data_IF_336006609024
#
_entry.id   IF_336006609024
#
_cell.length_a   1.000
_cell.length_b   1.000
_cell.length_c   1.000
_cell.angle_alpha   90.00
_cell.angle_beta   90.00
_cell.angle_gamma   90.00
#
_symmetry.space_group_name_H-M   'P 1'
#
loop_
_entity.id
_entity.type
_entity.pdbx_description
1 polymer ?
#
# COMPACT_ATOMS: atom_id res chain seq x y z
N UNK A 1 13.77 75.47 11.21
CA UNK A 1 12.37 76.62 11.14
C UNK A 1 11.64 76.39 11.49
N UNK A 2 10.70 76.10 12.70
CA UNK A 2 9.94 77.24 13.15
C UNK A 2 8.69 76.61 12.82
N UNK A 3 7.46 76.10 13.22
CA UNK A 3 6.41 76.47 14.28
C UNK A 3 5.41 76.16 13.66
N UNK A 4 4.13 75.64 13.66
CA UNK A 4 3.40 75.40 15.98
C UNK A 4 2.12 75.04 15.60
N UNK A 5 1.64 74.64 17.02
CA UNK A 5 0.12 73.76 16.92
C UNK A 5 -0.41 75.76 17.17
N UNK A 6 -1.52 75.54 17.09
CA UNK A 6 -2.92 75.39 17.97
C UNK A 6 -3.88 74.13 18.32
N UNK A 7 -4.38 73.74 19.36
CA UNK A 7 -4.96 74.15 20.98
C UNK A 7 -6.60 74.69 20.18
N UNK A 8 -7.20 73.31 21.07
CA UNK A 8 -8.64 73.40 22.00
C UNK A 8 -9.49 74.56 21.56
N UNK A 9 -11.33 73.57 21.48
CA UNK A 9 -11.61 73.70 22.73
C UNK A 9 -13.44 72.94 22.64
N UNK A 10 -13.59 71.60 23.60
CA UNK A 10 -15.14 71.77 24.26
C UNK A 10 -16.02 72.10 23.86
N UNK A 11 -16.83 71.11 24.05
CA UNK A 11 -17.95 71.32 24.57
C UNK A 11 -19.04 69.41 24.72
N UNK A 12 -18.89 69.38 26.23
CA UNK A 12 -19.57 68.82 26.79
C UNK A 12 -21.79 68.49 26.36
N UNK A 13 -22.04 67.11 25.89
CA UNK A 13 -23.42 66.95 25.77
C UNK A 13 -23.44 65.46 26.66
N UNK A 14 -24.26 65.23 27.95
CA UNK A 14 -24.74 64.07 28.20
C UNK A 14 -25.94 63.96 27.59
N UNK A 15 -26.11 62.43 27.30
CA UNK A 15 -27.86 61.73 26.98
C UNK A 15 -27.04 60.45 27.78
N UNK A 16 -27.93 59.60 28.50
CA UNK A 16 -28.55 58.54 28.25
C UNK A 16 -27.88 56.92 28.22
N UNK A 17 -27.70 56.94 29.58
CA UNK A 17 -27.71 54.61 29.79
C UNK A 17 -28.79 54.32 29.89
N UNK A 18 -28.17 53.63 28.33
CA UNK A 18 -29.16 52.42 27.98
C UNK A 18 -28.73 50.75 28.30
N UNK A 19 -28.79 50.35 29.65
CA UNK A 19 -28.24 49.10 30.10
C UNK A 19 -29.20 47.85 29.31
N UNK A 20 -28.55 47.35 28.64
CA UNK A 20 -28.28 46.42 27.61
C UNK A 20 -27.33 44.76 28.47
N UNK A 21 -27.90 44.70 29.80
CA UNK A 21 -27.49 42.87 29.91
C UNK A 21 -28.04 42.10 28.78
N UNK A 22 -26.61 41.96 28.25
CA UNK A 22 -26.36 40.91 27.60
C UNK A 22 -25.69 39.50 28.08
N UNK A 23 -26.62 38.40 28.17
CA UNK A 23 -26.14 37.06 29.22
C UNK A 23 -25.28 36.32 28.48
N UNK A 24 -24.09 36.31 28.05
CA UNK A 24 -23.06 35.89 27.42
C UNK A 24 -23.16 34.39 28.29
N UNK A 25 -24.22 33.37 27.51
CA UNK A 25 -23.91 31.68 27.71
C UNK A 25 -22.03 31.45 27.46
N UNK A 26 -21.55 31.23 28.17
CA UNK A 26 -20.17 30.43 27.72
C UNK A 26 -20.54 29.25 28.17
N UNK A 27 -20.88 28.50 27.07
CA UNK A 27 -20.87 27.17 27.08
C UNK A 27 -19.03 26.45 26.98
N UNK A 28 -19.22 26.16 28.41
CA UNK A 28 -17.68 25.34 28.61
C UNK A 28 -18.36 23.95 27.66
N UNK A 29 -17.45 23.77 26.80
CA UNK A 29 -17.18 22.55 26.10
C UNK A 29 -16.54 21.69 26.95
N UNK A 30 -16.71 20.67 27.75
CA UNK A 30 -16.25 20.10 28.44
C UNK A 30 -15.39 19.00 27.39
N UNK A 31 -14.51 19.22 27.33
CA UNK A 31 -13.60 18.10 26.29
C UNK A 31 -13.48 16.99 27.24
N UNK A 32 -13.84 16.53 27.23
CA UNK A 32 -13.98 14.64 27.97
C UNK A 32 -12.39 13.97 27.17
N UNK A 33 -11.42 14.24 27.82
CA UNK A 33 -9.84 13.89 27.48
C UNK A 33 -10.44 12.04 27.96
N UNK A 34 -10.33 11.39 26.25
CA UNK A 34 -10.90 9.64 26.32
C UNK A 34 -9.55 9.49 26.82
N UNK A 35 -9.48 9.17 28.13
CA UNK A 35 -8.34 8.06 29.26
C UNK A 35 -8.57 6.54 28.09
N UNK A 36 -7.18 6.25 28.01
CA UNK A 36 -6.79 4.78 27.12
C UNK A 36 -6.92 4.44 28.56
N UNK A 37 -7.45 2.91 27.88
CA UNK A 37 -7.43 1.80 28.94
C UNK A 37 -6.37 1.24 29.38
N UNK A 38 -5.71 0.59 30.35
CA UNK A 38 -4.87 -0.19 31.08
C UNK A 38 -4.31 -0.91 30.29
N UNK A 39 -3.07 -0.89 30.34
CA UNK A 39 -1.94 -1.62 29.83
C UNK A 39 -2.04 -2.96 30.95
N UNK A 40 -2.29 -4.31 29.90
CA UNK A 40 -1.95 -5.94 30.53
C UNK A 40 -0.26 -6.44 29.54
N UNK A 41 0.36 -6.63 30.80
CA UNK A 41 1.81 -7.35 30.70
C UNK A 41 1.28 -8.44 29.74
N UNK A 42 2.08 -8.89 28.38
CA UNK A 42 2.04 -9.88 28.10
C UNK A 42 2.52 -10.99 28.32
N UNK A 43 3.90 -10.53 29.06
CA UNK A 43 5.21 -11.49 29.63
C UNK A 43 5.19 -10.85 30.89
N UNK A 44 5.63 -12.05 32.25
CA UNK A 44 5.83 -11.75 33.68
C UNK A 44 7.08 -11.34 33.79
N UNK A 45 7.91 -11.39 32.13
CA UNK A 45 9.68 -11.19 32.86
C UNK A 45 10.43 -13.00 33.63
N UNK A 46 9.46 -13.54 33.86
CA UNK A 46 10.33 -14.64 34.74
C UNK A 46 9.86 -15.95 33.64
N UNK A 47 8.37 -16.84 33.48
CA UNK A 47 8.22 -17.44 32.54
C UNK A 47 7.37 -17.37 31.19
N UNK A 48 7.52 -18.67 30.06
CA UNK A 48 6.61 -18.53 29.39
C UNK A 48 5.41 -18.73 29.33
N UNK A 49 4.63 -18.54 30.80
CA UNK A 49 3.36 -19.36 30.99
C UNK A 49 2.49 -18.28 30.24
N UNK A 50 1.30 -18.75 29.07
CA UNK A 50 0.70 -18.35 28.50
C UNK A 50 1.01 -17.98 26.87
N UNK A 51 2.28 -18.91 26.51
CA UNK A 51 2.87 -19.14 25.55
C UNK A 51 3.19 -20.31 25.21
N UNK A 52 2.89 -20.78 23.72
CA UNK A 52 3.25 -22.24 23.27
C UNK A 52 3.80 -22.08 21.88
N UNK A 53 5.27 -23.33 22.02
CA UNK A 53 5.38 -22.74 20.47
C UNK A 53 4.92 -23.34 19.31
N UNK A 54 4.84 -23.11 18.13
CA UNK A 54 4.61 -23.43 16.63
C UNK A 54 5.35 -23.54 15.80
N UNK A 55 5.78 -24.27 14.73
CA UNK A 55 6.34 -24.50 13.63
C UNK A 55 7.98 -25.17 14.21
N UNK A 56 8.74 -25.07 13.89
CA UNK A 56 9.67 -25.65 13.44
C UNK A 56 10.32 -25.47 15.32
N UNK A 57 11.89 -25.77 15.51
CA UNK A 57 12.13 -26.11 16.77
C UNK A 57 13.41 -25.42 17.24
N UNK A 58 13.02 -24.06 17.17
CA UNK A 58 13.97 -22.76 17.27
C UNK A 58 13.87 -22.68 19.28
N UNK A 59 14.79 -23.18 19.97
CA UNK A 59 14.85 -22.74 21.27
C UNK A 59 14.37 -21.48 22.05
N UNK A 60 13.45 -21.24 22.39
CA UNK A 60 13.23 -19.96 23.25
C UNK A 60 13.28 -20.57 24.58
N UNK A 61 14.08 -19.30 25.71
CA UNK A 61 14.05 -19.36 26.92
C UNK A 61 14.18 -17.73 27.17
N UNK A 62 13.91 -17.65 28.75
CA UNK A 62 13.99 -16.44 29.63
C UNK A 62 14.74 -16.33 30.23
N UNK A 63 15.70 -15.16 30.28
CA UNK A 63 16.79 -14.92 30.91
C UNK A 63 16.52 -13.20 31.23
N UNK A 64 17.26 -12.98 31.87
CA UNK A 64 17.16 -11.49 32.53
C UNK A 64 16.10 -10.71 32.33
N UNK A 65 14.82 -11.44 32.42
CA UNK A 65 13.66 -10.68 32.27
C UNK A 65 13.38 -10.78 30.79
N UNK A 66 14.06 -11.25 29.92
CA UNK A 66 14.08 -11.16 28.52
C UNK A 66 13.65 -12.63 27.67
N UNK A 67 12.47 -12.49 26.52
CA UNK A 67 12.17 -13.63 25.69
C UNK A 67 13.50 -13.57 25.00
N UNK A 68 14.26 -14.80 25.22
CA UNK A 68 15.47 -15.36 24.08
C UNK A 68 14.87 -16.47 22.77
N UNK A 69 15.13 -16.07 21.93
CA UNK A 69 15.37 -16.88 20.53
C UNK A 69 16.61 -17.18 20.04
N UNK A 70 16.75 -18.61 19.97
CA UNK A 70 17.60 -18.82 19.49
C UNK A 70 18.00 -19.38 17.92
N UNK A 71 18.54 -19.15 16.89
CA UNK A 71 18.51 -19.58 15.39
C UNK A 71 19.37 -20.62 15.43
N UNK A 72 18.62 -21.94 15.03
CA UNK A 72 18.96 -23.26 14.94
C UNK A 72 18.82 -23.60 13.13
N UNK A 73 20.22 -24.28 12.46
CA UNK A 73 20.16 -24.93 11.14
C UNK A 73 18.97 -26.04 10.83
N UNK A 74 18.46 -25.85 9.49
CA UNK A 74 17.82 -27.20 9.71
C UNK A 74 16.34 -27.03 9.87
N UNK A 75 15.73 -26.19 10.61
CA UNK A 75 14.41 -26.38 11.11
C UNK A 75 13.49 -24.71 10.24
N UNK A 76 12.13 -25.37 10.01
CA UNK A 76 11.63 -24.17 9.63
C UNK A 76 11.24 -23.30 10.32
N UNK A 77 10.54 -21.72 9.99
CA UNK A 77 10.23 -20.95 10.77
C UNK A 77 9.87 -21.57 12.28
N UNK A 78 10.11 -20.62 13.29
CA UNK A 78 9.41 -21.27 15.14
C UNK A 78 8.88 -20.48 15.16
N UNK A 79 7.74 -20.20 15.96
CA UNK A 79 6.99 -19.08 16.98
C UNK A 79 6.72 -19.44 17.98
N UNK A 80 6.95 -18.48 18.73
CA UNK A 80 6.41 -18.54 20.28
C UNK A 80 5.18 -17.97 20.51
N UNK A 81 4.08 -17.94 20.28
CA UNK A 81 2.70 -17.59 20.37
C UNK A 81 1.61 -17.80 21.88
N UNK A 82 1.45 -16.45 21.81
CA UNK A 82 0.29 -16.33 22.80
C UNK A 82 -0.99 -17.72 22.74
N UNK A 83 -1.35 -18.29 23.68
CA UNK A 83 -2.50 -19.09 24.12
C UNK A 83 -3.69 -18.27 23.75
N UNK A 84 -4.13 -17.13 24.29
CA UNK A 84 -5.33 -15.99 24.56
C UNK A 84 -4.66 -15.52 22.60
N UNK A 85 -6.07 -15.21 21.84
CA UNK A 85 -6.40 -14.51 20.79
C UNK A 85 -6.63 -13.25 21.33
N UNK A 86 -6.46 -12.17 19.86
CA UNK A 86 -6.80 -10.68 20.12
C UNK A 86 -6.97 -9.90 18.91
N UNK A 87 -8.61 -9.41 19.07
CA UNK A 87 -9.29 -8.48 17.98
C UNK A 87 -8.81 -7.61 17.74
N UNK A 88 -9.41 -6.48 18.61
CA UNK A 88 -8.62 -5.23 18.36
C UNK A 88 -7.64 -4.76 19.64
N UNK A 89 -6.44 -3.93 19.51
CA UNK A 89 -5.60 -3.81 20.54
C UNK A 89 -4.82 -2.41 20.09
N UNK A 90 -3.85 -2.30 20.68
CA UNK A 90 -2.71 -1.72 20.71
C UNK A 90 -1.53 -2.64 21.54
N UNK A 91 -0.69 -2.88 20.60
CA UNK A 91 0.59 -3.70 21.10
C UNK A 91 2.16 -2.91 21.19
N UNK A 92 2.58 -2.89 22.22
CA UNK A 92 3.93 -2.68 22.08
C UNK A 92 5.16 -3.52 23.01
N UNK A 93 6.40 -3.66 22.65
CA UNK A 93 7.16 -4.40 22.58
C UNK A 93 8.79 -3.49 22.23
N UNK A 94 9.76 -4.14 23.39
CA UNK A 94 11.23 -3.72 22.75
C UNK A 94 11.76 -5.04 22.14
N UNK A 95 12.37 -4.96 21.15
CA UNK A 95 13.24 -6.40 20.53
C UNK A 95 14.92 -5.89 20.19
N UNK A 96 15.66 -6.70 20.36
CA UNK A 96 16.86 -6.39 20.11
C UNK A 96 17.74 -7.46 19.49
N UNK A 97 18.46 -7.89 18.69
CA UNK A 97 18.84 -8.62 17.82
C UNK A 97 20.68 -9.13 18.46
N UNK A 98 21.27 -10.37 18.07
CA UNK A 98 22.29 -10.63 18.87
C UNK A 98 23.38 -11.53 18.05
N UNK A 99 24.66 -11.04 17.28
CA UNK A 99 25.21 -11.99 17.16
C UNK A 99 24.97 -11.83 15.41
N UNK A 100 24.72 -10.66 14.56
CA UNK A 100 24.19 -10.11 13.58
C UNK A 100 22.96 -10.18 13.24
N UNK A 101 22.40 -9.14 12.16
CA UNK A 101 20.74 -9.84 12.17
C UNK A 101 20.73 -11.08 10.97
N UNK A 102 19.29 -10.96 11.26
CA UNK A 102 18.69 -12.39 11.08
C UNK A 102 16.78 -11.58 10.77
N UNK A 103 16.39 -12.58 10.09
CA UNK A 103 15.11 -12.20 9.71
C UNK A 103 14.14 -12.41 11.21
N UNK A 104 13.40 -11.53 11.10
CA UNK A 104 12.47 -11.85 12.43
C UNK A 104 10.95 -11.29 12.42
N UNK A 105 10.44 -10.93 13.40
CA UNK A 105 9.05 -10.18 13.03
C UNK A 105 8.29 -10.76 14.41
N UNK A 106 7.00 -10.02 14.13
CA UNK A 106 5.99 -9.72 15.37
C UNK A 106 5.06 -10.27 14.80
N UNK A 107 4.26 -11.41 14.66
CA UNK A 107 2.87 -11.61 13.90
C UNK A 107 1.72 -11.52 14.85
N UNK A 108 0.52 -11.05 14.31
CA UNK A 108 -0.10 -10.39 15.17
C UNK A 108 -1.84 -11.09 14.53
N UNK A 109 -2.88 -11.28 14.72
CA UNK A 109 -4.34 -11.82 14.51
C UNK A 109 -3.55 -12.78 13.49
N UNK A 110 -2.89 -13.72 13.99
CA UNK A 110 -2.22 -14.67 13.46
C UNK A 110 -3.16 -16.23 13.70
N UNK A 111 -2.95 -17.22 12.63
CA UNK A 111 -3.48 -18.19 12.99
C UNK A 111 -2.86 -19.75 12.87
N UNK A 112 -3.17 -20.54 13.06
CA UNK A 112 -2.68 -22.39 13.18
C UNK A 112 -3.80 -23.16 13.08
N UNK A 113 -4.38 -23.29 11.65
CA UNK A 113 -5.60 -23.96 11.63
C UNK A 113 -4.88 -25.43 10.79
N UNK A 114 -5.61 -26.53 11.42
CA UNK A 114 -5.14 -27.98 10.85
C UNK A 114 -5.72 -28.13 9.31
N UNK A 115 -6.36 -27.76 8.69
CA UNK A 115 -6.91 -27.31 7.61
C UNK A 115 -6.08 -26.62 6.62
N UNK A 116 -5.23 -25.53 7.09
CA UNK A 116 -4.73 -24.19 6.19
C UNK A 116 -3.23 -25.22 6.52
N UNK A 117 -2.15 -25.72 5.65
CA UNK A 117 -1.17 -25.88 5.07
C UNK A 117 -0.80 -26.72 6.35
N UNK A 118 -1.43 -28.08 6.94
CA UNK A 118 -1.06 -29.10 7.96
C UNK A 118 -0.70 -27.81 9.47
N UNK A 119 -1.63 -26.86 9.76
CA UNK A 119 -1.15 -26.08 10.43
C UNK A 119 -0.02 -24.77 10.84
N UNK A 120 0.14 -24.96 9.45
CA UNK A 120 1.15 -23.82 9.06
C UNK A 120 0.61 -22.31 9.37
N UNK A 121 1.71 -21.86 10.62
CA UNK A 121 1.47 -20.35 11.15
C UNK A 121 1.16 -19.71 9.92
N UNK A 122 -0.21 -18.99 9.87
CA UNK A 122 -0.09 -18.03 8.98
C UNK A 122 -0.77 -16.25 9.71
N UNK A 123 -0.46 -15.37 9.23
CA UNK A 123 -1.41 -14.23 9.33
C UNK A 123 -0.05 -12.79 9.21
N UNK A 124 -0.44 -11.51 9.79
CA UNK A 124 0.08 -10.58 9.57
C UNK A 124 1.61 -10.51 10.66
N UNK A 125 2.52 -10.03 9.92
CA UNK A 125 3.77 -9.98 10.75
C UNK A 125 3.99 -8.20 10.75
N UNK A 126 4.49 -8.09 12.10
CA UNK A 126 5.49 -6.61 11.94
C UNK A 126 6.71 -7.19 11.21
N UNK A 127 6.93 -7.07 9.88
CA UNK A 127 8.38 -7.44 9.94
C UNK A 127 9.35 -6.89 10.30
N UNK A 128 10.92 -7.92 10.71
CA UNK A 128 11.80 -7.48 10.75
C UNK A 128 13.25 -7.86 10.18
N UNK A 129 13.54 -7.15 9.23
CA UNK A 129 14.59 -7.40 8.02
C UNK A 129 15.68 -6.74 8.03
N UNK A 130 16.70 -7.07 8.83
CA UNK A 130 17.68 -6.17 8.93
C UNK A 130 19.10 -6.28 7.47
N UNK A 131 18.67 -7.01 6.59
CA UNK A 131 19.39 -7.07 5.66
C UNK A 131 19.37 -5.74 4.65
N UNK A 132 20.28 -5.55 4.03
CA UNK A 132 20.40 -4.58 3.11
C UNK A 132 18.82 -3.83 2.32
N UNK A 133 18.44 -4.81 2.33
CA UNK A 133 16.63 -4.28 1.87
C UNK A 133 15.74 -3.40 3.01
N UNK A 134 16.54 -3.49 3.98
CA UNK A 134 15.95 -2.60 5.14
C UNK A 134 13.81 -2.48 5.24
N UNK A 135 13.64 -3.70 5.04
CA UNK A 135 11.79 -3.42 5.39
C UNK A 135 11.25 -3.95 6.69
N UNK A 136 11.89 -3.26 7.61
CA UNK A 136 11.62 -3.82 8.96
C UNK A 136 10.65 -2.32 9.55
N UNK A 137 9.60 -3.26 9.84
CA UNK A 137 8.07 -2.24 10.17
C UNK A 137 7.03 -2.73 9.10
N UNK A 138 7.46 -3.10 7.76
CA UNK A 138 6.22 -3.52 6.90
C UNK A 138 5.57 -4.28 7.55
N UNK A 139 4.41 -4.75 7.12
CA UNK A 139 3.63 -5.79 6.93
C UNK A 139 3.60 -6.73 6.07
N UNK A 140 4.02 -8.07 6.36
CA UNK A 140 3.81 -9.30 5.45
C UNK A 140 3.03 -10.06 6.14
N UNK A 141 1.84 -10.91 5.17
CA UNK A 141 1.29 -11.95 5.16
C UNK A 141 2.02 -13.15 5.45
N UNK A 142 2.64 -13.56 6.61
CA UNK A 142 3.02 -14.67 6.64
C UNK A 142 2.18 -16.57 6.36
N UNK A 143 2.59 -16.90 5.13
CA UNK A 143 2.04 -18.25 4.82
C UNK A 143 0.92 -17.98 3.88
N UNK A 144 0.76 -16.79 3.59
CA UNK A 144 -0.23 -16.26 2.26
C UNK A 144 0.02 -15.69 1.48
N UNK A 145 -0.44 -14.44 1.52
CA UNK A 145 -0.10 -12.99 0.28
C UNK A 145 1.07 -12.67 0.20
N UNK A 146 2.19 -12.51 1.23
CA UNK A 146 3.58 -12.07 1.44
C UNK A 146 3.38 -10.93 1.35
N UNK A 147 3.87 -9.73 1.39
CA UNK A 147 3.84 -8.29 1.61
C UNK A 147 2.71 -7.58 1.22
N UNK A 148 1.84 -7.18 2.08
CA UNK A 148 1.19 -6.18 1.97
C UNK A 148 1.69 -5.11 1.73
N UNK A 149 2.45 -4.17 2.30
CA UNK A 149 3.01 -2.73 2.87
C UNK A 149 4.73 -3.30 3.35
N UNK A 150 5.34 -3.82 1.39
CA UNK A 150 6.54 -3.41 1.46
C UNK A 150 7.67 -1.98 1.35
N UNK A 151 8.59 -2.27 2.48
CA UNK A 151 9.31 -0.96 2.92
C UNK A 151 9.37 0.17 1.83
N UNK A 152 9.58 0.00 0.27
CA UNK A 152 9.41 0.85 -0.59
C UNK A 152 8.36 1.95 -0.80
N UNK A 153 7.42 2.00 0.23
CA UNK A 153 6.12 2.48 -0.05
C UNK A 153 6.17 3.37 1.35
N UNK A 154 7.18 3.28 1.93
CA UNK A 154 7.96 4.30 2.53
C UNK A 154 9.48 4.33 3.16
N UNK A 155 10.05 4.59 1.88
CA UNK A 155 11.13 4.61 1.93
C UNK A 155 12.17 5.50 3.34
N UNK A 156 11.37 6.43 3.57
CA UNK A 156 11.95 7.48 5.11
C UNK A 156 11.89 6.32 6.11
N UNK A 157 11.46 5.14 6.17
CA UNK A 157 11.66 3.97 7.63
C UNK A 157 12.58 3.08 6.92
N UNK A 158 13.95 3.25 6.34
CA UNK A 158 14.73 2.55 6.12
C UNK A 158 15.74 2.07 7.37
N UNK A 159 16.04 3.19 7.69
CA UNK A 159 17.31 3.22 8.94
C UNK A 159 16.19 3.52 10.16
N UNK A 160 15.14 3.23 10.39
CA UNK A 160 14.60 3.15 11.96
C UNK A 160 14.90 1.94 12.50
N UNK A 161 14.93 0.48 12.51
CA UNK A 161 15.53 -0.24 12.49
C UNK A 161 17.19 -0.61 13.27
N UNK A 162 17.34 -0.13 14.18
CA UNK A 162 19.11 -0.55 14.79
C UNK A 162 19.37 -1.67 15.15
N UNK A 163 20.19 -1.92 14.13
CA UNK A 163 20.86 -4.02 14.76
C UNK A 163 21.65 -3.59 16.14
N UNK A 164 21.24 -4.57 16.45
CA UNK A 164 22.17 -4.92 17.86
C UNK A 164 22.10 -3.72 19.20
N UNK A 165 20.34 -2.65 19.10
CA UNK A 165 20.09 -2.07 19.74
C UNK A 165 18.69 -2.31 20.37
N UNK A 166 18.64 -1.90 21.45
CA UNK A 166 16.94 -2.13 21.55
C UNK A 166 15.97 -1.11 20.85
N UNK A 167 14.90 -1.94 20.44
CA UNK A 167 14.05 -0.79 19.15
C UNK A 167 12.98 -1.06 19.83
N UNK A 168 11.97 0.40 20.03
CA UNK A 168 10.40 -0.27 20.28
C UNK A 168 9.53 -0.36 19.08
N UNK A 169 8.74 -1.41 18.91
CA UNK A 169 7.71 -1.79 18.18
C UNK A 169 6.78 -1.40 18.96
N UNK A 170 5.67 -0.86 17.92
CA UNK A 170 4.44 -0.83 17.99
C UNK A 170 3.23 -1.29 17.29
N UNK A 171 2.17 -1.90 17.31
CA UNK A 171 0.81 -2.35 16.37
C UNK A 171 -0.26 -1.80 17.23
N UNK A 172 -0.68 -0.85 16.37
CA UNK A 172 -2.08 -0.75 16.39
C UNK A 172 -2.95 -1.61 15.21
N UNK A 173 -4.35 -2.53 15.79
CA UNK A 173 -5.29 -3.30 15.09
C UNK A 173 -6.43 -2.83 15.72
N UNK A 174 -6.79 -1.96 14.67
CA UNK A 174 -8.38 -1.80 15.15
C UNK A 174 -9.46 -1.77 13.89
N UNK A 175 -10.10 -2.53 14.24
CA UNK A 175 -11.23 -2.65 13.44
C UNK A 175 -10.48 -3.55 11.95
N UNK A 176 -10.19 -2.45 10.99
CA UNK A 176 -9.88 -3.28 9.83
C UNK A 176 -8.36 -2.64 9.46
N UNK A 177 -8.12 -1.38 10.54
CA UNK A 177 -6.86 -0.39 10.30
C UNK A 177 -5.55 -1.39 10.63
N UNK A 178 -4.54 -1.44 10.03
CA UNK A 178 -3.68 -1.95 10.80
C UNK A 178 -2.14 -0.91 10.60
N UNK A 179 -1.87 -0.75 11.46
CA UNK A 179 -0.90 0.49 11.38
C UNK A 179 0.55 -0.07 12.33
N UNK A 180 1.74 -0.11 11.98
CA UNK A 180 2.89 -0.24 12.79
C UNK A 180 4.05 0.93 12.51
N UNK A 181 4.42 0.60 13.94
CA UNK A 181 5.57 2.17 14.17
C UNK A 181 7.47 1.10 14.84
N UNK A 182 7.94 1.76 14.31
CA UNK A 182 9.31 1.61 14.76
C UNK A 182 10.51 2.42 15.81
N UNK A 183 10.17 2.69 16.99
CA UNK A 183 10.97 3.80 17.35
C UNK A 183 9.96 5.09 17.37
N UNK A 184 9.33 4.66 18.07
CA UNK A 184 7.68 5.77 17.84
C UNK A 184 7.74 6.31 16.27
N UNK A 185 8.19 6.17 15.00
CA UNK A 185 8.06 6.29 13.84
C UNK A 185 7.22 6.08 13.03
N UNK A 186 5.56 6.06 12.56
CA UNK A 186 5.01 5.19 11.85
C UNK A 186 5.53 4.73 10.12
N UNK A 187 5.75 3.52 10.40
CA UNK A 187 6.12 2.62 9.36
C UNK A 187 5.07 2.10 8.06
N UNK A 188 4.11 1.50 8.63
CA UNK A 188 3.27 1.13 7.56
C UNK A 188 1.40 1.10 7.81
N UNK A 189 0.71 1.54 7.13
CA UNK A 189 -0.68 1.48 7.10
C UNK A 189 -1.50 0.57 5.88
N UNK A 190 -2.17 -0.51 6.33
CA UNK A 190 -2.96 -1.09 5.84
C UNK A 190 -4.38 -1.42 6.50
N UNK A 191 -5.22 -1.23 5.45
CA UNK A 191 -6.95 -1.74 5.99
C UNK A 191 -6.83 -3.00 5.11
N UNK A 192 -7.74 -4.03 5.81
CA UNK A 192 -7.81 -5.40 5.37
C UNK A 192 -8.77 -5.84 6.89
N UNK A 193 -9.12 -6.64 6.41
CA UNK A 193 -10.28 -7.62 7.18
C UNK A 193 -10.47 -9.35 6.77
N UNK A 194 -9.34 -9.52 6.73
CA UNK A 194 -9.24 -10.98 6.20
C UNK A 194 -8.94 -12.24 7.48
N UNK A 195 -8.25 -11.38 8.54
CA UNK A 195 -8.27 -11.77 9.89
C UNK A 195 -8.32 -11.05 10.87
N UNK A 196 -9.40 -10.80 11.51
CA UNK A 196 -10.04 -9.94 12.27
C UNK A 196 -9.34 -10.12 13.91
N UNK A 197 -9.26 -11.55 14.29
CA UNK A 197 -8.92 -11.96 15.37
C UNK A 197 -7.86 -13.06 15.30
N UNK A 198 -6.65 -13.44 16.44
CA UNK A 198 -5.75 -14.13 16.26
C UNK A 198 -4.74 -13.72 17.53
N UNK A 199 -3.78 -15.00 17.53
CA UNK A 199 -2.64 -14.61 18.43
C UNK A 199 -1.40 -13.79 17.62
N UNK A 200 -0.85 -13.51 18.77
CA UNK A 200 0.65 -12.79 18.87
C UNK A 200 1.69 -13.84 18.80
N UNK A 201 2.55 -13.63 17.68
CA UNK A 201 3.96 -14.64 17.87
C UNK A 201 5.63 -13.67 17.73
N UNK A 202 6.75 -14.50 18.65
CA UNK A 202 7.99 -13.82 18.40
C UNK A 202 8.28 -14.86 17.60
N UNK A 203 8.87 -14.29 16.07
CA UNK A 203 9.38 -15.32 14.93
C UNK A 203 10.90 -15.56 15.44
N UNK A 204 10.85 -16.97 15.46
CA UNK A 204 12.61 -17.03 15.21
C UNK A 204 12.98 -17.39 13.45
N UNK A 205 13.00 -17.01 12.62
CA UNK A 205 13.12 -16.98 11.28
C UNK A 205 14.02 -18.25 10.66
N UNK A 206 14.02 -19.39 9.97
CA UNK A 206 14.42 -20.57 9.54
C UNK A 206 15.66 -19.85 9.10
N UNK A 207 16.94 -20.30 8.79
CA UNK A 207 17.97 -19.93 8.32
C UNK A 207 18.88 -21.08 8.12
N UNK A 208 18.27 -21.61 7.36
CA UNK A 208 18.69 -23.07 6.53
C UNK A 208 19.73 -23.58 6.92
N UNK A 209 20.76 -24.11 6.55
CA UNK A 209 22.37 -24.32 6.52
C UNK A 209 23.30 -23.32 6.19
N UNK A 210 22.96 -22.35 6.27
CA UNK A 210 23.98 -21.03 5.53
C UNK A 210 25.10 -21.25 7.21
N UNK A 211 26.29 -21.09 6.71
CA UNK A 211 27.29 -21.23 8.12
C UNK A 211 26.96 -19.76 8.42
N UNK A 212 27.20 -19.58 10.10
CA UNK A 212 27.48 -18.78 10.89
C UNK A 212 25.82 -17.56 10.95
N UNK A 213 24.75 -18.52 10.69
CA UNK A 213 23.16 -17.95 10.91
C UNK A 213 22.83 -18.87 12.27
N UNK A 214 23.20 -19.92 12.22
CA UNK A 214 22.96 -20.81 13.60
C UNK A 214 23.65 -20.05 15.01
N UNK A 215 22.88 -19.65 16.26
CA UNK A 215 23.28 -19.34 17.18
C UNK A 215 23.11 -17.45 17.43
N UNK A 216 22.45 -17.11 16.37
CA UNK A 216 21.85 -16.05 16.50
C UNK A 216 20.91 -15.75 17.40
N UNK A 217 20.66 -14.63 18.53
CA UNK A 217 19.75 -14.37 18.97
C UNK A 217 18.68 -13.39 19.34
N UNK A 218 17.48 -13.59 19.50
CA UNK A 218 16.71 -12.63 19.25
C UNK A 218 15.63 -12.43 20.32
N UNK A 219 15.74 -11.36 20.97
CA UNK A 219 15.28 -10.76 22.23
C UNK A 219 14.33 -9.23 22.26
N UNK A 220 13.15 -10.49 23.39
CA UNK A 220 12.15 -9.68 23.37
C UNK A 220 11.71 -9.39 25.06
N UNK A 221 11.24 -7.93 25.15
CA UNK A 221 10.79 -7.42 26.75
C UNK A 221 9.96 -6.43 26.68
N UNK A 222 9.27 -6.29 27.86
CA UNK A 222 8.22 -5.42 27.79
C UNK A 222 7.05 -5.35 27.11
N UNK A 223 6.73 -6.65 26.72
CA UNK A 223 5.70 -6.74 25.78
C UNK A 223 4.33 -6.43 27.02
N UNK A 224 3.58 -5.56 25.87
CA UNK A 224 2.70 -5.02 26.96
C UNK A 224 1.41 -4.64 25.55
N UNK A 225 0.16 -4.77 25.61
CA UNK A 225 -1.13 -4.92 25.56
C UNK A 225 -2.16 -3.95 25.61
N UNK A 226 -3.43 -3.22 25.13
CA UNK A 226 -4.16 -2.70 25.85
C UNK A 226 -5.02 -3.41 24.65
N UNK A 227 -6.46 -3.56 25.21
CA UNK A 227 -7.63 -4.22 24.11
C UNK A 227 -8.68 -3.13 24.62
N UNK A 228 -9.03 -2.23 25.57
CA UNK A 228 -9.86 -1.57 26.12
C UNK A 228 -9.61 -0.12 26.00
N UNK A 229 -11.25 0.60 25.75
CA UNK A 229 -10.85 1.76 25.25
C UNK A 229 -9.62 2.39 24.47
N UNK A 230 -9.49 2.16 23.68
CA UNK A 230 -8.41 1.76 22.50
C UNK A 230 -9.23 3.38 21.61
N UNK A 231 -7.94 4.30 21.75
CA UNK A 231 -7.38 5.47 21.33
C UNK A 231 -6.18 5.49 20.39
N UNK A 232 -7.09 5.38 18.76
CA UNK A 232 -5.80 5.23 17.40
C UNK A 232 -4.83 6.42 17.39
N UNK A 233 -3.78 6.30 17.57
CA UNK A 233 -2.83 7.02 16.94
C UNK A 233 -3.40 8.26 16.02
N UNK A 234 -2.87 9.68 16.39
CA UNK A 234 -3.55 10.41 15.07
C UNK A 234 -2.97 10.06 13.36
N UNK A 235 -3.23 10.47 12.71
CA UNK A 235 -3.32 10.10 11.47
C UNK A 235 -1.84 10.45 11.25
N UNK A 236 -1.57 9.94 9.96
CA UNK A 236 -0.78 10.17 9.28
C UNK A 236 -0.61 10.52 7.65
N UNK A 237 0.72 10.49 7.26
CA UNK A 237 0.49 11.18 5.66
C UNK A 237 1.05 10.27 4.82
N UNK A 238 1.42 8.65 5.55
CA UNK A 238 1.41 7.21 4.53
C UNK A 238 1.01 7.09 3.73
N UNK A 239 1.38 6.39 2.54
CA UNK A 239 0.66 5.80 1.19
C UNK A 239 -0.45 4.53 2.66
N UNK A 240 -1.75 4.73 1.99
CA UNK A 240 -2.86 3.50 2.30
C UNK A 240 -2.41 2.48 1.61
N UNK A 241 -2.45 1.25 2.02
CA UNK A 241 -2.78 -0.08 1.32
C UNK A 241 -3.88 -0.14 1.95
N UNK A 242 -4.88 -0.27 0.95
CA UNK A 242 -6.15 -0.89 1.00
C UNK A 242 -6.01 -2.24 0.44
N UNK A 243 -6.39 -3.23 1.24
CA UNK A 243 -6.85 -4.47 0.28
C UNK A 243 -7.96 -5.37 0.45
N UNK A 244 -8.86 -4.28 0.77
CA UNK A 244 -10.39 -4.66 0.97
C UNK A 244 -10.56 -4.27 -0.83
N UNK A 245 -11.57 -5.42 -1.09
CA UNK A 245 -11.80 -5.10 -2.85
C UNK A 245 -12.68 -3.94 -2.80
N UNK A 246 -12.77 -3.23 -3.53
CA UNK A 246 -14.09 -1.64 -4.24
C UNK A 246 -13.96 -1.32 -2.81
N UNK A 247 -13.21 -0.75 -2.00
CA UNK A 247 -13.26 0.17 -0.85
C UNK A 247 -12.97 1.32 -1.00
N UNK A 248 -13.15 2.57 -0.54
CA UNK A 248 -11.88 3.44 0.14
C UNK A 248 -12.06 3.51 1.32
N UNK A 249 -11.32 3.75 2.05
CA UNK A 249 -11.55 3.85 3.98
C UNK A 249 -11.52 5.25 4.33
N UNK A 250 -12.20 5.79 5.61
CA UNK A 250 -12.05 7.28 6.01
C UNK A 250 -10.61 7.59 6.11
N UNK A 251 -9.83 7.23 6.26
CA UNK A 251 -8.46 7.41 5.93
C UNK A 251 -8.43 7.89 4.22
N UNK A 252 -8.32 6.94 3.52
CA UNK A 252 -8.13 7.44 2.21
C UNK A 252 -9.17 8.50 1.82
N UNK A 253 -10.76 8.71 2.44
CA UNK A 253 -11.17 9.57 2.31
C UNK A 253 -10.64 10.73 2.47
N UNK A 254 -10.08 11.17 3.40
CA UNK A 254 -9.56 12.29 3.73
C UNK A 254 -8.39 12.51 3.17
N UNK A 255 -7.49 11.82 2.63
CA UNK A 255 -6.68 11.74 1.60
C UNK A 255 -7.19 12.37 0.25
N UNK A 256 -7.90 12.42 0.16
CA UNK A 256 -9.13 12.59 -1.18
C UNK A 256 -8.95 11.63 -2.11
N UNK A 257 -9.05 10.12 -1.97
CA UNK A 257 -9.29 9.19 -2.54
C UNK A 257 -10.68 9.04 -2.94
N UNK A 258 -11.00 8.37 -3.73
CA UNK A 258 -12.51 7.88 -4.09
C UNK A 258 -12.10 6.58 -5.48
N UNK A 259 -13.72 5.72 -5.46
CA UNK A 259 -13.57 4.92 -6.25
C UNK A 259 -13.66 5.36 -7.87
N UNK A 260 -12.97 5.07 -8.51
CA UNK A 260 -13.37 5.04 -10.00
C UNK A 260 -13.91 4.50 -10.69
N UNK A 261 -14.59 3.55 -9.77
CA UNK A 261 -15.26 2.18 -11.04
C UNK A 261 -16.27 1.82 -9.36
N UNK A 262 -17.12 1.63 -9.22
CA UNK A 262 -18.06 1.39 -8.27
C UNK A 262 -18.05 -0.17 -7.63
N UNK A 263 -17.48 -1.26 -8.67
CA UNK A 263 -17.48 -2.99 -8.27
C UNK A 263 -18.77 -3.15 -8.95
N UNK A 264 -19.52 -2.50 -10.00
CA UNK A 264 -20.88 -3.19 -9.86
C UNK A 264 -21.54 -2.68 -11.36
N UNK A 265 -21.38 -1.60 -12.00
CA UNK A 265 -22.20 -0.76 -12.78
C UNK A 265 -20.83 -0.25 -13.98
N UNK A 266 -21.28 0.12 -15.02
CA UNK A 266 -20.51 0.83 -15.81
C UNK A 266 -20.73 2.42 -15.24
N UNK A 267 -21.37 2.53 -14.59
CA UNK A 267 -21.18 4.50 -14.38
C UNK A 267 -19.69 5.22 -14.42
N UNK A 268 -19.46 5.97 -15.37
CA UNK A 268 -18.23 6.49 -15.56
C UNK A 268 -17.13 6.16 -16.78
N UNK A 269 -17.67 5.52 -17.15
CA UNK A 269 -16.97 4.16 -18.37
C UNK A 269 -17.77 4.25 -19.50
N UNK A 270 -17.31 4.75 -20.52
CA UNK A 270 -17.73 4.63 -21.86
C UNK A 270 -17.08 3.59 -22.73
N UNK A 271 -17.42 3.12 -23.82
CA UNK A 271 -16.43 2.73 -24.72
C UNK A 271 -15.54 3.73 -25.54
N UNK A 272 -13.91 3.31 -25.65
CA UNK A 272 -13.54 4.14 -26.25
C UNK A 272 -13.89 4.73 -28.01
N UNK A 273 -13.77 6.19 -28.09
CA UNK A 273 -14.43 6.74 -29.60
C UNK A 273 -16.21 5.90 -29.40
N UNK A 274 -16.76 5.83 -28.51
CA UNK A 274 -18.39 5.70 -28.82
C UNK A 274 -18.77 6.55 -27.54
N UNK A 275 -20.35 6.19 -27.32
CA UNK A 275 -21.39 7.45 -26.29
C UNK A 275 -21.94 6.35 -25.15
N UNK A 276 -21.61 4.73 -25.27
CA UNK A 276 -21.87 3.97 -24.24
C UNK A 276 -20.94 3.39 -24.06
N UNK A 277 -21.13 2.53 -22.73
CA UNK A 277 -20.41 1.14 -22.40
C UNK A 277 -20.41 -0.16 -23.90
N UNK A 278 -19.63 -0.76 -24.23
CA UNK A 278 -19.55 -2.02 -25.03
C UNK A 278 -20.35 -3.02 -24.29
N UNK A 279 -21.42 -3.82 -25.37
CA UNK A 279 -22.43 -4.09 -25.10
C UNK A 279 -21.48 -5.67 -24.71
N UNK A 280 -20.32 -5.93 -25.31
CA UNK A 280 -20.05 -7.22 -25.38
C UNK A 280 -18.40 -6.87 -24.87
N UNK A 281 -17.35 -7.93 -24.65
CA UNK A 281 -16.23 -7.88 -24.49
C UNK A 281 -15.76 -7.96 -23.22
N UNK A 282 -16.57 -6.91 -22.39
CA UNK A 282 -16.64 -6.78 -20.54
C UNK A 282 -17.07 -7.51 -20.40
N UNK A 283 -17.14 -8.07 -19.11
CA UNK A 283 -18.03 -8.69 -18.14
C UNK A 283 -17.89 -7.84 -16.52
N UNK A 284 -19.08 -8.02 -16.14
CA UNK A 284 -19.04 -7.37 -14.74
C UNK A 284 -19.95 -7.92 -13.67
N UNK A 285 -18.91 -9.03 -12.67
CA UNK A 285 -19.62 -10.27 -11.65
C UNK A 285 -18.83 -9.95 -11.00
N UNK A 286 -19.42 -10.44 -9.38
CA UNK A 286 -18.54 -10.52 -8.00
C UNK A 286 -17.94 -9.56 -7.80
N UNK A 287 -17.86 -8.27 -8.15
CA UNK A 287 -16.94 -7.31 -7.95
C UNK A 287 -15.83 -7.08 -8.50
N UNK A 288 -15.95 -7.72 -9.96
CA UNK A 288 -14.54 -7.71 -10.58
C UNK A 288 -15.22 -7.00 -12.53
N UNK A 289 -14.73 -6.46 -12.89
CA UNK A 289 -14.26 -6.38 -14.48
C UNK A 289 -13.50 -7.00 -15.36
N UNK A 290 -13.75 -7.34 -16.42
CA UNK A 290 -13.15 -8.46 -16.88
C UNK A 290 -13.32 -8.30 -18.23
N UNK A 291 -11.91 -8.70 -19.08
CA UNK A 291 -12.08 -8.43 -20.27
C UNK A 291 -12.74 -10.23 -20.94
N UNK A 292 -14.02 -10.13 -21.58
CA UNK A 292 -14.02 -11.96 -22.11
C UNK A 292 -13.52 -11.63 -23.65
N UNK A 293 -12.81 -12.52 -23.82
CA UNK A 293 -11.93 -13.44 -25.32
C UNK A 293 -13.64 -13.23 -25.94
N UNK A 294 -13.09 -12.84 -27.34
CA UNK A 294 -14.25 -13.40 -28.39
C UNK A 294 -14.38 -14.88 -28.17
N UNK A 295 -15.46 -15.48 -28.26
CA UNK A 295 -16.01 -16.59 -28.13
C UNK A 295 -16.94 -17.12 -29.74
N UNK A 296 -16.43 -17.80 -30.72
CA UNK A 296 -16.67 -18.04 -31.95
C UNK A 296 -16.21 -17.27 -32.75
N UNK A 297 -16.58 -17.99 -34.63
CA UNK A 297 -16.61 -17.89 -35.21
C UNK A 297 -16.88 -16.08 -35.77
N UNK A 298 -16.29 -15.16 -36.04
CA UNK A 298 -17.01 -14.11 -36.25
C UNK A 298 -17.18 -13.52 -34.94
N UNK A 299 -17.26 -13.45 -34.16
CA UNK A 299 -16.69 -13.04 -32.57
C UNK A 299 -15.74 -11.97 -32.67
N UNK A 300 -16.48 -10.33 -31.95
CA UNK A 300 -15.04 -9.44 -32.18
C UNK A 300 -15.15 -9.01 -30.65
N UNK A 301 -14.20 -8.84 -30.73
CA UNK A 301 -13.75 -7.55 -29.02
C UNK A 301 -14.60 -6.58 -29.15
N UNK A 302 -15.13 -6.32 -27.28
CA UNK A 302 -15.66 -5.42 -26.85
C UNK A 302 -14.87 -3.87 -27.38
N UNK A 303 -13.68 -3.60 -27.44
CA UNK A 303 -12.97 -2.86 -27.48
C UNK A 303 -12.46 -1.95 -26.14
N UNK A 304 -11.79 -0.85 -26.25
CA UNK A 304 -11.25 -0.29 -25.38
C UNK A 304 -12.46 0.38 -24.71
N UNK A 305 -12.15 0.59 -23.39
CA UNK A 305 -12.89 1.36 -22.21
C UNK A 305 -12.31 2.61 -21.79
N UNK A 306 -12.82 4.00 -21.52
CA UNK A 306 -12.51 5.13 -21.19
C UNK A 306 -12.91 5.80 -20.26
N UNK A 307 -12.62 6.23 -18.85
CA UNK A 307 -13.34 7.47 -18.19
C UNK A 307 -14.08 8.22 -19.00
N UNK A 308 -15.33 8.61 -18.07
CA UNK A 308 -16.06 10.01 -18.95
C UNK A 308 -15.20 11.37 -18.34
N UNK A 309 -14.36 11.13 -17.53
CA UNK A 309 -14.23 12.06 -16.63
C UNK A 309 -12.46 12.83 -17.48
N UNK A 310 -11.31 13.60 -17.36
CA UNK A 310 -10.26 13.74 -17.90
C UNK A 310 -9.43 14.41 -16.96
N UNK A 311 -8.28 13.42 -16.39
CA UNK A 311 -7.22 14.09 -15.50
C UNK A 311 -5.89 14.77 -15.90
N UNK A 312 -5.49 15.64 -15.40
CA UNK A 312 -4.16 16.54 -15.09
C UNK A 312 -3.04 15.66 -14.45
N UNK A 313 -3.09 16.02 -13.32
CA UNK A 313 -2.51 15.53 -11.82
C UNK A 313 -3.52 14.83 -11.14
N UNK A 314 -2.77 13.44 -10.92
CA UNK A 314 -3.46 12.26 -10.08
C UNK A 314 -2.63 11.60 -9.61
N UNK A 315 -3.10 10.33 -8.89
CA UNK A 315 -2.94 8.87 -8.11
C UNK A 315 -4.11 8.06 -8.61
N UNK A 316 -3.63 7.07 -9.67
CA UNK A 316 -4.47 5.62 -9.94
C UNK A 316 -4.12 4.64 -9.48
N UNK A 317 -4.86 3.43 -8.72
CA UNK A 317 -4.14 2.78 -8.10
C UNK A 317 -5.64 1.28 -8.50
N UNK A 318 -5.28 0.36 -8.95
CA UNK A 318 -5.76 -0.72 -9.31
C UNK A 318 -5.23 -2.25 -9.11
N UNK A 319 -6.36 -3.16 -8.33
CA UNK A 319 -5.63 -4.46 -8.44
C UNK A 319 -6.22 -5.13 -10.53
N UNK A 320 -5.10 -6.01 -10.69
CA UNK A 320 -5.31 -6.83 -11.66
C UNK A 320 -5.24 -8.24 -11.61
N UNK A 321 -5.70 -9.52 -11.99
CA UNK A 321 -4.92 -10.52 -12.45
C UNK A 321 -5.16 -11.06 -14.13
N UNK A 322 -4.30 -11.52 -14.90
CA UNK A 322 -3.59 -11.88 -15.74
C UNK A 322 -3.42 -13.32 -15.79
N UNK A 323 -4.76 -13.61 -17.16
CA UNK A 323 -4.31 -14.71 -17.04
C UNK A 323 -3.01 -15.19 -18.04
N UNK A 324 -2.97 -17.02 -17.87
CA UNK A 324 -1.37 -17.13 -18.90
C UNK A 324 -1.84 -17.00 -20.31
N UNK A 325 -0.16 -15.70 -20.97
CA UNK A 325 -0.43 -15.31 -22.04
C UNK A 325 -0.98 -13.90 -22.02
N UNK A 326 -1.95 -13.54 -21.23
CA UNK A 326 -2.57 -12.20 -21.54
C UNK A 326 -1.92 -10.76 -21.59
N UNK A 327 -2.49 -9.99 -22.63
CA UNK A 327 -1.98 -8.70 -22.51
C UNK A 327 -3.33 -7.80 -22.72
N UNK A 328 -3.19 -6.54 -21.62
CA UNK A 328 -3.80 -5.14 -21.78
C UNK A 328 -3.03 -4.33 -21.51
N UNK A 329 -3.61 -3.07 -20.99
CA UNK A 329 -2.75 -1.86 -20.43
C UNK A 329 -3.79 -0.58 -19.80
N UNK A 330 -3.28 -0.18 -18.96
CA UNK A 330 -4.10 0.92 -18.30
C UNK A 330 -3.02 2.27 -18.89
N UNK A 331 -3.78 2.98 -19.85
CA UNK A 331 -3.32 3.71 -20.46
C UNK A 331 -4.33 5.30 -19.80
N UNK A 332 -2.90 6.35 -20.04
CA UNK A 332 -3.36 7.49 -19.15
C UNK A 332 -3.09 8.63 -20.42
N UNK A 333 -3.35 10.25 -20.34
CA UNK A 333 -3.66 11.12 -21.38
C UNK A 333 -3.77 10.41 -22.42
N UNK A 334 -5.26 9.88 -21.81
CA UNK A 334 -5.90 9.26 -23.29
C UNK A 334 -6.29 10.73 -24.66
N UNK A 335 -5.94 10.88 -25.20
CA UNK A 335 -6.75 11.11 -26.31
C UNK A 335 -7.64 10.30 -27.35
N UNK A 336 -8.82 10.72 -27.76
CA UNK A 336 -9.91 9.98 -28.95
C UNK A 336 -9.89 10.97 -29.87
N UNK A 337 -9.49 9.57 -31.29
CA UNK A 337 -9.03 10.37 -32.66
C UNK A 337 -10.41 10.77 -33.25
N UNK A 338 -10.33 11.60 -34.49
CA UNK A 338 -11.73 11.82 -35.30
C UNK A 338 -12.19 10.17 -35.86
N UNK A 339 -10.83 9.83 -36.42
CA UNK A 339 -11.07 8.66 -37.32
C UNK A 339 -10.96 7.26 -36.66
N UNK A 340 -11.36 7.36 -34.98
CA UNK A 340 -11.83 6.01 -34.06
C UNK A 340 -10.22 5.80 -33.86
N UNK A 341 -10.10 5.38 -32.48
CA UNK A 341 -9.11 4.66 -31.48
C UNK A 341 -8.91 5.55 -30.78
N UNK A 342 -7.97 5.48 -29.83
CA UNK A 342 -7.68 5.91 -28.65
C UNK A 342 -6.24 6.02 -28.15
N UNK A 343 -5.29 6.92 -28.33
CA UNK A 343 -3.96 7.16 -28.26
C UNK A 343 -3.74 7.93 -26.30
N UNK A 344 -2.84 7.30 -25.72
CA UNK A 344 -2.00 7.44 -24.75
C UNK A 344 -0.93 7.12 -24.39
N UNK A 345 -0.16 7.78 -22.92
CA UNK A 345 0.47 6.60 -22.48
C UNK A 345 0.18 5.09 -21.92
N UNK A 346 1.12 4.31 -21.90
CA UNK A 346 0.45 3.29 -21.54
C UNK A 346 1.45 2.58 -20.25
N UNK A 347 1.10 2.31 -19.13
CA UNK A 347 1.26 1.46 -18.24
C UNK A 347 1.19 0.11 -18.72
N UNK A 348 1.88 -1.12 -19.35
CA UNK A 348 1.65 -2.28 -19.42
C UNK A 348 1.60 -3.27 -18.24
N UNK A 349 0.31 -4.24 -18.90
CA UNK A 349 0.28 -5.31 -18.15
C UNK A 349 0.03 -6.26 -18.82
N UNK A 350 1.26 -7.43 -18.96
CA UNK A 350 1.41 -8.20 -19.40
C UNK A 350 2.16 -9.34 -19.29
N UNK A 351 1.82 -10.78 -19.86
CA UNK A 351 2.25 -12.05 -19.43
C UNK A 351 4.08 -11.97 -19.82
N UNK A 352 4.95 -11.78 -19.32
CA UNK A 352 6.46 -11.64 -19.95
C UNK A 352 7.11 -13.14 -20.52
N UNK A 353 5.96 -14.01 -19.64
CA UNK A 353 7.14 -14.93 -20.15
C UNK A 353 6.54 -15.78 -21.41
N UNK A 354 4.84 -15.32 -21.89
CA UNK A 354 3.82 -15.97 -22.52
C UNK A 354 3.76 -15.29 -23.92
N UNK A 355 3.54 -13.99 -23.44
CA UNK A 355 3.07 -13.03 -24.70
C UNK A 355 4.24 -12.92 -25.34
N UNK A 356 3.70 -13.20 -27.01
CA UNK A 356 5.12 -12.41 -28.05
C UNK A 356 5.83 -11.35 -27.51
N UNK A 357 4.57 -10.44 -27.65
CA UNK A 357 5.21 -8.64 -27.52
C UNK A 357 6.17 -8.28 -26.15
N UNK A 358 5.90 -9.19 -25.42
CA UNK A 358 7.48 -8.58 -24.42
C UNK A 358 8.82 -9.14 -25.04
N UNK A 359 8.66 -9.93 -26.10
CA UNK A 359 9.90 -10.43 -26.50
C UNK A 359 10.41 -9.06 -27.53
N UNK A 360 9.42 -8.46 -28.12
CA UNK A 360 10.03 -7.11 -28.64
C UNK A 360 10.51 -5.60 -28.28
N UNK A 361 10.45 -5.07 -29.30
CA UNK A 361 10.50 -3.73 -28.24
C UNK A 361 12.51 -3.84 -28.21
N UNK A 362 12.75 -3.16 -26.90
CA UNK A 362 14.04 -2.66 -26.65
C UNK A 362 14.51 -3.06 -24.98
N UNK A 363 15.41 -3.65 -24.49
CA UNK A 363 15.83 -3.98 -23.74
C UNK A 363 14.17 -4.02 -21.95
N UNK A 364 13.01 -5.05 -22.66
CA UNK A 364 12.21 -5.10 -22.07
C UNK A 364 11.49 -3.91 -21.57
N UNK A 365 11.18 -3.04 -22.74
CA UNK A 365 10.34 -2.21 -22.56
C UNK A 365 8.98 -2.13 -23.12
N UNK A 366 8.53 -3.15 -23.51
CA UNK A 366 7.02 -3.93 -23.50
C UNK A 366 6.69 -5.03 -22.72
N UNK A 367 7.41 -5.07 -21.12
CA UNK A 367 6.76 -6.04 -20.17
C UNK A 367 6.05 -5.33 -19.18
N UNK A 368 5.60 -6.21 -18.34
CA UNK A 368 4.50 -6.15 -16.90
C UNK A 368 5.39 -4.52 -16.54
N UNK A 369 4.69 -3.86 -16.32
CA UNK A 369 5.05 -2.16 -15.60
C UNK A 369 5.74 -1.41 -16.36
N UNK A 370 6.36 -1.84 -17.20
CA UNK A 370 6.97 -0.86 -18.09
C UNK A 370 6.18 0.14 -18.67
N UNK A 371 6.80 1.92 -19.40
CA UNK A 371 5.99 2.52 -20.53
C UNK A 371 6.19 1.95 -21.39
N UNK A 372 5.49 1.66 -21.73
CA UNK A 372 5.04 0.64 -23.09
C UNK A 372 5.65 1.64 -24.26
N UNK A 373 6.44 0.63 -24.84
CA UNK A 373 7.56 0.93 -25.80
C UNK A 373 8.55 1.83 -25.93
N UNK A 374 8.57 2.75 -24.62
CA UNK A 374 9.27 3.49 -24.30
C UNK A 374 10.26 3.51 -23.10
N UNK A 375 10.22 2.93 -21.63
CA UNK A 375 10.83 2.93 -20.82
C UNK A 375 10.49 1.40 -19.98
N UNK A 376 11.78 0.46 -19.75
CA UNK A 376 11.78 -0.65 -19.63
C UNK A 376 11.48 -0.66 -17.95
N UNK A 377 10.73 -1.55 -16.97
CA UNK A 377 10.87 -1.75 -15.65
C UNK A 377 12.27 -1.58 -15.15
N UNK A 378 12.28 -0.94 -14.06
CA UNK A 378 13.82 -1.13 -13.73
C UNK A 378 13.70 -2.60 -12.60
N UNK A 379 15.39 -2.97 -12.71
CA UNK A 379 15.51 -3.69 -11.58
C UNK A 379 15.16 -3.67 -10.48
N UNK A 380 14.66 -4.41 -9.59
CA UNK A 380 14.83 -4.22 -7.73
C UNK A 380 15.57 -3.40 -7.46
N UNK A 381 15.69 -2.90 -6.44
CA UNK A 381 17.28 -2.28 -5.45
C UNK A 381 17.34 -4.19 -4.93
N UNK A 382 18.64 -4.43 -4.97
CA UNK A 382 19.16 -5.81 -4.60
C UNK A 382 18.80 -6.98 -4.99
N UNK A 383 18.57 -6.52 -6.71
CA UNK A 383 17.97 -7.68 -7.45
C UNK A 383 17.17 -8.86 -6.96
N UNK A 384 16.14 -8.21 -6.80
CA UNK A 384 14.72 -8.82 -5.79
C UNK A 384 14.30 -8.66 -7.77
N UNK A 385 13.91 -9.59 -8.18
CA UNK A 385 13.02 -9.79 -9.73
C UNK A 385 11.72 -9.79 -8.94
N UNK A 386 11.01 -8.42 -9.46
CA UNK A 386 9.39 -8.61 -9.56
C UNK A 386 8.69 -10.17 -10.61
N UNK A 387 8.51 -10.82 -10.02
CA UNK A 387 8.10 -11.52 -10.83
C UNK A 387 6.81 -11.82 -11.03
N UNK A 388 6.16 -11.49 -12.09
CA UNK A 388 4.94 -11.62 -12.39
C UNK A 388 3.83 -12.48 -12.12
N UNK A 389 2.98 -12.45 -11.13
CA UNK A 389 2.39 -13.83 -10.69
C UNK A 389 1.22 -13.91 -11.15
N UNK A 390 1.13 -14.02 -12.50
CA UNK A 390 0.00 -15.06 -12.86
C UNK A 390 -0.92 -15.36 -12.83
N UNK A 391 -2.12 -15.15 -12.40
CA UNK A 391 -3.45 -15.76 -12.06
C UNK A 391 -3.83 -15.50 -10.82
N UNK A 392 -2.77 -14.46 -10.18
CA UNK A 392 -3.34 -13.82 -8.46
C UNK A 392 -3.07 -12.34 -8.80
N UNK A 393 -3.93 -11.59 -8.14
CA UNK A 393 -4.09 -10.25 -7.39
C UNK A 393 -2.84 -9.98 -7.90
N UNK A 394 -2.55 -8.41 -8.41
CA UNK A 394 -1.34 -7.86 -8.44
C UNK A 394 -1.89 -6.19 -8.41
N UNK A 395 -1.04 -5.41 -7.43
CA UNK A 395 -1.15 -4.19 -7.25
C UNK A 395 -0.32 -2.84 -8.53
N UNK A 396 -1.50 -3.00 -9.76
CA UNK A 396 -1.06 -1.23 -9.77
C UNK A 396 -1.11 0.00 -9.64
N UNK A 397 -0.16 0.96 -9.18
CA UNK A 397 -0.05 2.39 -8.96
C UNK A 397 0.21 3.35 -9.78
N UNK A 398 -0.02 4.50 -10.31
CA UNK A 398 0.39 5.23 -11.33
C UNK A 398 -0.07 6.54 -10.57
N UNK A 399 1.41 7.03 -10.61
CA UNK A 399 1.04 8.46 -10.25
C UNK A 399 1.85 9.88 -10.82
N UNK A 400 0.82 10.85 -11.12
CA UNK A 400 0.84 11.97 -12.24
C UNK A 400 1.29 13.17 -11.83
N UNK A 401 2.58 13.40 -11.21
CA UNK A 401 2.35 14.84 -10.63
C UNK A 401 2.35 16.03 -11.49
N UNK A 402 2.30 17.41 -10.91
CA UNK A 402 1.66 18.63 -11.23
C UNK A 402 2.89 18.90 -12.41
N UNK A 403 4.56 18.42 -11.87
CA UNK A 403 5.34 18.50 -12.50
C UNK A 403 5.95 17.93 -13.31
N UNK A 404 5.14 17.10 -13.49
CA UNK A 404 4.75 16.49 -15.16
C UNK A 404 5.38 14.89 -14.83
N UNK A 405 6.30 14.42 -13.72
CA UNK A 405 7.22 13.45 -12.92
C UNK A 405 6.10 12.53 -12.77
N UNK A 406 6.23 11.44 -13.38
CA UNK A 406 5.89 10.72 -13.69
C UNK A 406 6.02 8.88 -12.97
N UNK A 407 5.44 8.34 -12.28
CA UNK A 407 5.75 7.12 -11.43
C UNK A 407 5.12 6.13 -11.80
N UNK A 408 5.60 4.85 -12.34
CA UNK A 408 4.43 2.84 -12.56
C UNK A 408 5.12 2.85 -10.99
N UNK A 409 3.80 2.06 -10.38
CA UNK A 409 4.10 0.90 -9.03
C UNK A 409 3.42 -0.12 -9.47
N UNK A 410 4.59 -1.33 -9.23
CA UNK A 410 3.68 -2.78 -9.03
C UNK A 410 3.96 -3.49 -7.54
N UNK A 411 2.97 -3.66 -7.13
CA UNK A 411 2.96 -4.56 -5.83
C UNK A 411 4.28 -3.64 -4.69
N UNK A 412 3.74 -2.44 -4.74
CA UNK A 412 4.51 -1.69 -3.73
C UNK A 412 5.75 -1.09 -3.90
N UNK A 413 6.23 -1.46 -5.56
CA UNK A 413 7.59 -1.18 -5.87
C UNK A 413 7.78 -0.57 -6.40
N UNK A 414 7.79 1.16 -6.71
CA UNK A 414 8.55 1.47 -8.11
C UNK A 414 9.58 1.31 -8.95
N UNK A 415 8.50 0.81 -10.27
CA UNK A 415 9.20 0.34 -11.16
C UNK A 415 9.62 0.94 -12.28
N UNK A 416 9.04 2.40 -12.82
CA UNK A 416 9.57 3.26 -13.99
C UNK A 416 9.43 4.96 -12.94
N UNK A 417 9.93 5.74 -13.11
CA UNK A 417 9.73 7.04 -13.15
C UNK A 417 10.52 7.64 -14.47
N UNK A 418 10.08 9.10 -14.63
CA UNK A 418 10.47 9.82 -15.47
C UNK A 418 9.40 10.97 -15.72
N UNK A 419 10.06 12.20 -16.43
CA UNK A 419 9.27 13.54 -16.51
C UNK A 419 8.97 13.73 -17.87
N UNK A 420 7.73 13.71 -18.25
CA UNK A 420 6.67 13.55 -19.29
C UNK A 420 6.73 15.30 -19.64
N UNK A 421 7.54 14.87 -21.20
CA UNK A 421 7.69 16.38 -22.15
C UNK A 421 9.37 16.25 -21.97
N UNK A 422 10.22 15.96 -21.28
CA UNK A 422 11.42 16.06 -21.37
C UNK A 422 11.99 15.79 -22.34
N UNK A 423 13.33 16.55 -22.96
CA UNK A 423 14.47 16.12 -23.54
C UNK A 423 14.13 14.71 -23.93
N UNK A 424 14.85 13.76 -22.63
CA UNK A 424 15.08 12.50 -22.45
C UNK A 424 13.21 11.67 -23.31
N UNK A 425 12.44 12.04 -22.53
CA UNK A 425 10.98 11.34 -23.35
C UNK A 425 11.03 11.74 -24.67
N UNK A 426 11.04 12.67 -25.01
CA UNK A 426 10.52 13.31 -26.33
C UNK A 426 11.83 12.12 -27.33
N UNK A 427 12.90 12.14 -26.58
CA UNK A 427 14.13 11.67 -27.43
C UNK A 427 13.74 9.72 -27.67
N UNK A 428 13.29 9.12 -26.98
CA UNK A 428 12.67 8.43 -26.31
C UNK A 428 11.09 8.16 -27.27
N UNK A 429 10.25 8.81 -27.82
CA UNK A 429 9.44 8.90 -28.57
C UNK A 429 9.78 9.01 -29.92
N UNK A 430 10.74 9.66 -30.11
CA UNK A 430 11.23 9.79 -31.78
C UNK A 430 12.20 8.11 -32.30
N UNK A 431 12.40 7.27 -30.73
CA UNK A 431 12.62 6.07 -31.35
C UNK A 431 11.65 4.58 -31.20
N UNK A 432 10.36 5.17 -30.98
CA UNK A 432 9.31 3.97 -30.68
C UNK A 432 8.45 3.83 -31.99
N UNK A 433 7.68 2.82 -31.68
CA UNK A 433 6.03 2.92 -32.62
C UNK A 433 5.83 3.90 -32.63
N UNK A 434 5.82 4.99 -31.53
CA UNK A 434 4.85 6.48 -31.60
C UNK A 434 5.83 7.67 -32.52
N UNK A 435 7.24 7.09 -33.44
CA UNK A 435 7.70 8.90 -34.04
C UNK A 435 6.96 9.70 -34.98
N UNK A 436 5.96 8.35 -35.45
CA UNK A 436 5.41 9.45 -36.30
C UNK A 436 3.57 10.37 -35.63
N UNK A 437 4.04 10.26 -34.37
CA UNK A 437 2.86 10.64 -33.84
C UNK A 437 3.03 12.16 -32.74
N UNK A 438 2.73 13.35 -33.75
CA UNK A 438 3.06 14.22 -33.08
C UNK A 438 3.22 14.33 -31.48
N UNK A 439 3.45 15.21 -30.85
CA UNK A 439 2.83 15.26 -29.47
C UNK A 439 2.17 14.40 -28.45
N UNK A 440 2.96 13.29 -29.45
CA UNK A 440 2.70 11.56 -28.45
C UNK A 440 2.78 12.00 -26.65
N UNK A 441 2.06 11.89 -26.06
CA UNK A 441 1.64 11.70 -24.50
C UNK A 441 1.62 13.29 -23.64
N UNK A 442 1.83 14.42 -24.41
CA UNK A 442 1.94 16.06 -24.30
C UNK A 442 0.15 16.79 -23.90
N UNK A 443 -0.32 16.16 -24.18
CA UNK A 443 -2.21 16.77 -23.78
C UNK A 443 -1.83 16.80 -22.06
N UNK A 444 -2.65 18.24 -21.91
CA UNK A 444 -2.19 18.81 -20.68
C UNK A 444 -2.84 17.97 -19.57
N UNK A 445 -4.81 17.44 -20.38
CA UNK A 445 -4.61 16.33 -19.72
C UNK A 445 -5.70 15.00 -20.33
N UNK A 446 -5.93 14.07 -19.72
CA UNK A 446 -6.41 12.81 -20.50
C UNK A 446 -7.61 12.31 -19.80
N UNK A 447 -8.12 11.12 -20.72
CA UNK A 447 -9.04 9.76 -20.00
C UNK A 447 -8.03 8.94 -19.48
N UNK A 448 -8.49 8.36 -18.32
CA UNK A 448 -7.67 6.64 -18.22
C UNK A 448 -8.77 5.60 -19.04
N UNK A 449 -7.55 5.02 -19.15
CA UNK A 449 -7.98 3.68 -20.38
C UNK A 449 -7.75 2.19 -19.85
N UNK A 450 -8.70 1.81 -19.55
CA UNK A 450 -8.43 0.17 -19.65
C UNK A 450 -8.26 -0.55 -21.21
N UNK A 451 -7.67 -1.39 -21.48
CA UNK A 451 -7.32 -2.14 -22.57
C UNK A 451 -8.09 -3.37 -22.85
N UNK A 452 -8.86 -3.72 -24.25
CA UNK A 452 -9.37 -4.76 -24.36
C UNK A 452 -8.57 -5.46 -25.61
N UNK A 453 -7.02 -6.23 -25.43
CA UNK A 453 -6.49 -6.83 -26.18
C UNK A 453 -7.16 -7.82 -26.76
N UNK A 454 -8.35 -8.41 -26.51
CA UNK A 454 -8.91 -9.76 -26.58
C UNK A 454 -8.52 -10.83 -25.52
N UNK A 455 -7.62 -10.71 -24.73
CA UNK A 455 -6.99 -11.51 -23.56
C UNK A 455 -7.74 -11.27 -22.55
N UNK A 456 -7.98 -12.47 -21.48
CA UNK A 456 -8.52 -12.81 -20.30
C UNK A 456 -7.47 -11.63 -18.96
N UNK A 457 -8.30 -10.34 -19.00
CA UNK A 457 -7.82 -9.58 -17.57
C UNK A 457 -8.83 -9.30 -16.90
N UNK A 458 -8.59 -9.69 -15.96
CA UNK A 458 -9.60 -9.03 -14.79
C UNK A 458 -8.97 -7.94 -13.48
N UNK A 459 -9.98 -6.78 -13.66
CA UNK A 459 -9.69 -5.38 -13.01
C UNK A 459 -10.69 -5.55 -11.69
N UNK A 460 -10.29 -4.99 -10.75
CA UNK A 460 -10.69 -4.61 -9.35
C UNK A 460 -9.86 -3.31 -8.60
N UNK A 461 -11.03 -3.08 -7.87
CA UNK A 461 -10.63 -1.86 -6.98
C UNK A 461 -10.17 -0.46 -7.37
N UNK A 462 -10.58 -0.05 -8.60
CA UNK A 462 -9.90 1.03 -9.05
C UNK A 462 -10.68 2.37 -8.55
N UNK A 463 -9.13 3.02 -7.77
CA UNK A 463 -9.50 4.63 -7.51
C UNK A 463 -8.90 5.25 -7.76
N UNK A 464 -9.00 6.42 -7.55
CA UNK A 464 -8.55 7.69 -7.96
C UNK A 464 -8.10 8.96 -6.89
N UNK A 465 -7.46 9.74 -7.14
CA UNK A 465 -7.25 11.18 -6.31
C UNK A 465 -6.48 12.02 -7.15
N UNK A 466 -7.05 13.50 -6.97
CA UNK A 466 -6.33 14.83 -8.04
C UNK A 466 -5.12 14.80 -6.72
N UNK A 467 -3.92 15.41 -7.38
CA UNK A 467 -2.99 15.69 -7.04
C UNK A 467 -3.10 17.41 -7.00
N UNK A 468 -2.81 18.09 -6.53
CA UNK A 468 -2.56 19.88 -6.78
C UNK A 468 -1.07 20.31 -5.80
#
# INVERSE_FOLDING_TARGET
MRNALPSLTSRRSLHALSRFLGSFMVSTLVATALHAGPWEPLFDGKTLSGWKQLGGVAPYAVLDGTIVGTTVSGTPNSFLTTEKTYGDFIFECEMRQEGGGTNSGVQFRSQSLAEYQNGRVHGYQLEIDPTPRAWSGGIYDEGRRGWLYPGTLNPSARDLYQLERWNHLRIEAIGTSLRTWINGVPVSHVIDNLTPKGFFALQVHSVGNQPGQAGRRILWRNLRIQTKDLVPSPADSLYVRNVIPNTVSEVEKAQGWRLLWDGATTAGWRGASQTAFPANGWKIANGELSVAPPQGEGAKKGGDIVTEETFSAFELALEFKLNPGANSGVKYFVVERPQGGALGLEYQLLDDEKHADAKQGVAGNRTLGSLYDLIPRSAMPGGLAIAPRIGEWQHARLVVYPDNRVEHWLNGIKVVEYVRGSPLFKALVARSKFEKTPDFGQSPEGRLLLQDHGDAVTFRSIKVRTLR
#
